data_IF_493429253467
#
_entry.id   IF_493429253467
#
_cell.length_a   1.000
_cell.length_b   1.000
_cell.length_c   1.000
_cell.angle_alpha   90.00
_cell.angle_beta   90.00
_cell.angle_gamma   90.00
#
_symmetry.space_group_name_H-M   'P 1'
#
loop_
_entity.id
_entity.type
_entity.pdbx_description
1 polymer ?
#
# COMPACT_ATOMS: atom_id res chain seq x y z
N UNK A 1 4.42 7.51 -11.48
CA UNK A 1 5.40 6.83 -10.04
C UNK A 1 6.86 7.05 -10.48
N UNK A 2 7.64 7.65 -10.36
CA UNK A 2 8.64 7.74 -10.19
C UNK A 2 9.58 6.74 -9.56
N UNK A 3 10.46 6.17 -9.88
CA UNK A 3 11.43 5.49 -9.47
C UNK A 3 12.81 5.59 -9.37
N UNK A 4 13.73 5.40 -8.15
CA UNK A 4 15.22 5.97 -8.11
C UNK A 4 15.46 4.55 -7.31
N UNK A 5 16.66 4.17 -7.85
CA UNK A 5 17.25 3.28 -7.48
C UNK A 5 18.98 2.97 -7.79
N UNK A 6 19.82 2.97 -6.89
CA UNK A 6 21.09 3.13 -7.44
C UNK A 6 21.29 1.15 -7.66
N UNK A 7 23.06 1.10 -8.82
CA UNK A 7 22.94 -0.06 -9.13
C UNK A 7 25.18 0.45 -8.95
N UNK A 8 25.47 -0.96 -9.01
CA UNK A 8 26.80 -0.42 -9.30
C UNK A 8 27.45 -1.44 -10.49
N UNK A 9 28.23 -0.52 -11.43
CA UNK A 9 28.63 -0.97 -12.69
C UNK A 9 30.18 -1.23 -13.03
N UNK A 10 30.81 -1.59 -13.68
CA UNK A 10 32.15 -2.23 -14.02
C UNK A 10 32.75 -2.86 -13.02
N UNK A 11 34.03 -3.00 -12.98
CA UNK A 11 35.16 -3.95 -11.86
C UNK A 11 35.15 -3.08 -10.98
N UNK A 12 35.32 -2.07 -10.73
CA UNK A 12 35.20 -1.23 -9.41
C UNK A 12 33.98 -1.11 -8.69
N UNK A 13 32.93 -1.28 -9.47
CA UNK A 13 31.44 -1.14 -8.06
C UNK A 13 31.29 -0.38 -8.44
N UNK A 14 31.59 0.93 -9.19
CA UNK A 14 31.25 2.51 -9.84
C UNK A 14 29.10 2.71 -9.19
N UNK A 15 28.78 3.30 -8.53
CA UNK A 15 28.14 3.72 -8.57
C UNK A 15 27.30 4.66 -9.15
N UNK A 16 26.05 4.12 -9.58
CA UNK A 16 24.92 4.57 -10.58
C UNK A 16 23.62 4.65 -10.17
N UNK A 17 23.05 6.19 -9.80
CA UNK A 17 21.41 6.25 -9.15
C UNK A 17 21.09 5.82 -11.08
N UNK A 18 19.79 5.29 -11.13
CA UNK A 18 19.36 5.04 -12.01
C UNK A 18 17.71 5.85 -11.84
N UNK A 19 16.98 6.56 -12.76
CA UNK A 19 15.52 7.40 -12.56
C UNK A 19 14.91 6.76 -13.51
N UNK A 20 13.71 7.25 -13.07
CA UNK A 20 12.26 6.71 -14.52
C UNK A 20 11.38 7.73 -13.81
N UNK A 21 10.69 8.26 -14.60
CA UNK A 21 9.24 8.95 -14.52
C UNK A 21 9.78 10.62 -13.84
N UNK A 22 8.82 11.22 -13.98
CA UNK A 22 9.03 12.90 -13.32
C UNK A 22 8.62 13.02 -11.95
N UNK A 23 9.49 13.98 -10.78
CA UNK A 23 9.24 14.06 -9.89
C UNK A 23 7.76 14.36 -9.35
N UNK A 24 7.49 13.25 -8.31
CA UNK A 24 6.05 13.77 -7.68
C UNK A 24 5.96 13.97 -6.39
N UNK A 25 5.41 15.15 -6.14
CA UNK A 25 5.46 15.90 -4.61
C UNK A 25 4.68 14.88 -3.45
N UNK A 26 4.28 14.06 -4.08
CA UNK A 26 3.45 12.88 -2.96
C UNK A 26 4.66 11.33 -2.79
N UNK A 27 5.68 11.94 -3.40
CA UNK A 27 7.01 11.28 -3.66
C UNK A 27 8.19 11.11 -3.15
N UNK A 28 9.05 10.77 -1.72
CA UNK A 28 10.45 11.07 -1.19
C UNK A 28 10.78 10.20 -1.45
N UNK A 29 11.94 10.17 -2.07
CA UNK A 29 12.87 9.37 -2.60
C UNK A 29 14.58 10.12 -1.93
N UNK A 30 14.47 10.89 -1.12
CA UNK A 30 15.74 11.40 -0.89
C UNK A 30 15.95 11.22 0.59
N UNK A 31 15.15 10.28 1.21
CA UNK A 31 15.63 9.73 2.38
C UNK A 31 14.89 8.12 2.71
N UNK A 32 16.39 6.96 2.58
CA UNK A 32 15.60 6.01 3.09
C UNK A 32 15.61 5.40 4.00
N UNK A 33 14.51 4.56 3.81
CA UNK A 33 13.81 3.82 4.96
C UNK A 33 12.82 4.56 5.62
N UNK A 34 12.31 5.77 5.08
CA UNK A 34 10.98 6.78 5.16
C UNK A 34 9.98 5.73 3.92
N UNK A 35 8.77 5.97 4.42
CA UNK A 35 8.13 5.96 3.18
C UNK A 35 8.10 6.59 2.16
N UNK A 36 8.23 6.16 1.22
CA UNK A 36 8.36 6.65 -0.28
C UNK A 36 6.85 7.74 -0.41
N UNK A 37 5.74 6.79 -0.51
CA UNK A 37 4.79 7.51 -0.84
C UNK A 37 4.07 8.63 0.51
N UNK A 38 3.80 10.08 0.51
CA UNK A 38 3.36 9.82 1.89
C UNK A 38 2.31 10.78 2.18
N UNK A 39 1.26 10.42 1.00
CA UNK A 39 -0.75 10.47 1.29
C UNK A 39 -0.99 9.28 0.77
N UNK A 40 -2.29 8.76 1.02
CA UNK A 40 -2.70 7.60 0.06
C UNK A 40 -3.54 8.22 -1.16
N UNK A 41 -2.90 7.32 -2.71
CA UNK A 41 -3.90 8.27 -3.44
C UNK A 41 -4.52 7.20 -4.13
N UNK A 42 -5.19 7.24 -5.12
CA UNK A 42 -6.15 5.95 -5.91
C UNK A 42 -5.63 5.85 -7.44
N UNK A 43 -5.31 5.30 -7.81
CA UNK A 43 -4.85 4.84 -9.43
C UNK A 43 -6.36 4.02 -9.84
N UNK A 44 -6.91 4.62 -11.16
CA UNK A 44 -7.73 3.93 -11.27
C UNK A 44 -7.42 3.15 -12.96
N UNK A 45 -7.65 2.21 -12.88
CA UNK A 45 -7.58 1.14 -14.47
C UNK A 45 -8.59 0.18 -15.02
N UNK A 46 -9.00 0.95 -16.48
CA UNK A 46 -9.60 0.10 -16.97
C UNK A 46 -9.30 -1.65 -17.24
N UNK A 47 -9.67 -2.57 -16.57
CA UNK A 47 -9.93 -4.22 -17.03
C UNK A 47 -10.69 -4.57 -17.98
N UNK A 48 -10.29 -4.72 -19.41
CA UNK A 48 -11.85 -4.20 -20.20
C UNK A 48 -12.63 -3.60 -20.49
N UNK A 49 -13.50 -3.64 -21.10
CA UNK A 49 -14.72 -2.71 -21.63
C UNK A 49 -15.68 -2.49 -20.13
N UNK A 50 -15.87 -2.98 -19.26
CA UNK A 50 -16.67 -3.24 -18.10
C UNK A 50 -16.21 -2.81 -16.53
N UNK A 51 -15.28 -3.38 -16.60
CA UNK A 51 -14.34 -3.28 -15.08
C UNK A 51 -13.44 -2.23 -15.15
N UNK A 52 -13.26 -1.43 -13.79
CA UNK A 52 -12.27 -0.60 -13.40
C UNK A 52 -11.42 -1.12 -11.83
N UNK A 53 -10.61 -1.48 -11.83
CA UNK A 53 -9.64 -1.51 -10.39
C UNK A 53 -9.39 -0.23 -9.94
N UNK A 54 -9.37 -0.43 -8.65
CA UNK A 54 -9.08 1.03 -8.01
C UNK A 54 -7.93 0.59 -6.99
N UNK A 55 -6.79 0.73 -7.46
CA UNK A 55 -5.22 0.67 -6.24
C UNK A 55 -6.00 1.80 -5.26
N UNK A 56 -5.38 1.26 -4.07
CA UNK A 56 -4.74 2.30 -2.93
C UNK A 56 -3.11 2.64 -3.11
N UNK A 57 -2.65 3.23 -3.38
CA UNK A 57 -1.16 3.35 -2.67
C UNK A 57 -1.17 3.78 -1.71
N UNK A 58 -0.37 3.52 -0.59
CA UNK A 58 -0.65 3.90 0.75
C UNK A 58 0.97 3.96 1.22
N UNK A 59 1.15 4.80 2.40
CA UNK A 59 2.46 5.47 3.14
C UNK A 59 2.39 3.97 3.69
N UNK A 60 4.04 3.82 3.32
CA UNK A 60 5.05 2.32 3.84
C UNK A 60 4.54 2.42 6.08
N UNK A 61 5.06 1.09 6.06
CA UNK A 61 5.20 0.61 7.54
C UNK A 61 6.61 1.23 7.84
N UNK A 62 6.98 1.16 8.94
CA UNK A 62 8.48 0.79 9.23
C UNK A 62 9.11 2.07 9.04
N UNK A 63 8.99 2.95 9.17
CA UNK A 63 9.36 4.60 8.88
C UNK A 63 10.17 4.60 9.72
N UNK A 64 11.66 5.21 9.79
CA UNK A 64 12.77 5.35 10.06
C UNK A 64 12.42 6.94 11.20
N UNK A 65 11.24 7.53 11.08
CA UNK A 65 11.09 8.90 12.00
C UNK A 65 10.40 8.29 13.10
N UNK A 66 9.69 6.83 13.23
CA UNK A 66 9.99 5.67 14.22
C UNK A 66 8.12 5.76 14.69
N UNK A 67 7.66 5.11 16.05
CA UNK A 67 6.44 5.10 15.66
C UNK A 67 5.26 6.09 15.89
N UNK A 68 5.04 6.90 16.09
CA UNK A 68 4.71 8.35 15.97
C UNK A 68 4.38 8.47 14.21
N UNK A 69 5.04 8.16 13.44
CA UNK A 69 5.08 8.26 12.27
C UNK A 69 4.16 7.24 11.98
N UNK A 70 4.43 6.24 12.14
CA UNK A 70 3.56 4.96 11.52
C UNK A 70 2.17 4.67 12.07
N UNK A 71 2.23 5.37 13.35
CA UNK A 71 0.75 5.95 14.03
C UNK A 71 -0.05 6.79 13.03
N UNK A 72 0.47 8.23 12.50
CA UNK A 72 -0.02 9.19 11.74
C UNK A 72 -0.12 8.54 10.32
N UNK A 73 0.62 7.76 10.02
CA UNK A 73 0.13 7.00 8.28
C UNK A 73 -0.71 5.67 8.74
N UNK A 74 -0.71 5.17 9.64
CA UNK A 74 -2.29 4.68 9.85
C UNK A 74 -3.11 5.33 10.04
N UNK A 75 -3.54 6.14 10.58
CA UNK A 75 -4.43 7.23 10.68
C UNK A 75 -4.96 7.68 9.59
N UNK A 76 -4.00 8.18 8.80
CA UNK A 76 -4.08 8.54 7.22
C UNK A 76 -5.02 7.46 6.61
N UNK A 77 -4.87 6.30 6.39
CA UNK A 77 -5.00 5.02 5.98
C UNK A 77 -5.84 4.93 6.45
N UNK A 78 -6.57 5.04 7.79
CA UNK A 78 -8.15 4.28 8.12
C UNK A 78 -8.79 5.78 7.77
N UNK A 79 -8.49 6.56 7.95
CA UNK A 79 -9.15 7.77 7.31
C UNK A 79 -9.44 7.54 5.84
N UNK A 80 -9.18 7.44 5.19
CA UNK A 80 -9.11 7.17 3.44
C UNK A 80 -10.09 6.29 3.36
N UNK A 81 -9.61 5.30 3.65
CA UNK A 81 -10.57 4.25 3.46
C UNK A 81 -12.03 4.06 4.11
N UNK A 82 -12.03 5.16 5.34
CA UNK A 82 -12.98 4.89 6.00
C UNK A 82 -14.21 5.92 4.94
N UNK A 83 -13.50 6.56 3.67
CA UNK A 83 -14.61 7.55 2.86
C UNK A 83 -14.89 6.34 1.33
N UNK A 84 -14.95 5.00 1.28
CA UNK A 84 -14.94 3.97 0.28
C UNK A 84 -16.47 3.42 1.39
N UNK A 85 -17.05 2.92 0.12
CA UNK A 85 -18.27 2.17 0.27
C UNK A 85 -17.92 0.77 0.82
N UNK A 86 -16.57 0.53 0.41
CA UNK A 86 -16.34 -1.11 0.50
C UNK A 86 -15.09 -1.44 -0.10
N UNK A 87 -14.42 -2.41 0.32
CA UNK A 87 -13.24 -2.73 -0.19
C UNK A 87 -13.15 -4.02 -0.95
N UNK A 88 -12.39 -4.19 -1.69
CA UNK A 88 -12.28 -5.79 -2.15
C UNK A 88 -11.26 -6.68 -1.77
N UNK A 89 -10.09 -5.73 -2.21
CA UNK A 89 -8.70 -6.66 -1.18
C UNK A 89 -7.98 -5.51 -0.99
N UNK A 90 -7.21 -6.93 0.23
CA UNK A 90 -6.05 -5.58 1.30
C UNK A 90 -4.70 -6.66 0.77
N UNK A 91 -3.92 -6.02 0.13
CA UNK A 91 -2.59 -6.49 -0.14
C UNK A 91 -2.23 -6.31 0.78
N UNK A 92 -0.96 -6.98 1.62
CA UNK A 92 0.08 -6.92 2.41
C UNK A 92 1.30 -7.29 1.20
N UNK A 93 1.86 -6.32 1.16
CA UNK A 93 3.35 -6.22 0.56
C UNK A 93 4.48 -7.10 1.50
N UNK A 94 5.02 -7.97 1.12
CA UNK A 94 6.00 -8.24 1.80
C UNK A 94 7.44 -8.86 1.09
N UNK A 95 8.56 -8.75 1.75
CA UNK A 95 9.75 -9.74 0.76
C UNK A 95 10.06 -11.32 1.67
N UNK A 96 10.59 -12.37 0.70
CA UNK A 96 10.46 -13.44 0.95
C UNK A 96 11.40 -13.73 1.82
N UNK A 97 12.82 -12.61 2.03
CA UNK A 97 13.76 -12.72 2.68
C UNK A 97 13.89 -12.55 3.92
N UNK A 98 12.70 -11.80 4.67
CA UNK A 98 12.57 -11.45 6.11
C UNK A 98 12.93 -12.20 7.10
N UNK A 99 14.44 -12.46 7.78
CA UNK A 99 14.88 -13.50 8.64
C UNK A 99 13.80 -13.25 10.05
N UNK A 100 13.29 -11.85 10.07
CA UNK A 100 12.46 -11.33 11.37
C UNK A 100 11.53 -10.61 10.53
N UNK A 101 9.79 -11.29 10.98
CA UNK A 101 8.86 -10.47 10.83
C UNK A 101 8.90 -9.11 12.06
N UNK A 102 9.18 -7.76 11.44
CA UNK A 102 9.31 -6.45 12.23
C UNK A 102 8.23 -6.57 13.12
N UNK A 103 8.25 -6.14 14.26
CA UNK A 103 7.42 -5.63 15.69
C UNK A 103 6.67 -4.68 14.53
N UNK A 104 6.56 -3.65 13.79
CA UNK A 104 5.75 -3.11 13.80
C UNK A 104 4.87 -3.72 12.80
N UNK A 105 5.47 -4.52 11.74
CA UNK A 105 4.37 -5.56 10.94
C UNK A 105 3.22 -5.85 10.96
N UNK A 106 3.84 -6.64 12.43
CA UNK A 106 2.99 -7.10 13.42
C UNK A 106 1.52 -6.20 14.16
N UNK A 107 2.32 -5.02 14.91
CA UNK A 107 1.39 -4.57 15.52
C UNK A 107 0.57 -3.55 14.49
N UNK A 108 1.46 -3.17 12.97
CA UNK A 108 0.15 -2.57 12.12
C UNK A 108 -0.89 -3.51 11.36
N UNK A 109 -0.14 -4.77 11.50
CA UNK A 109 -1.23 -5.82 10.69
C UNK A 109 -2.42 -5.87 11.92
N UNK A 110 -2.19 -6.26 13.27
CA UNK A 110 -3.00 -6.28 13.90
C UNK A 110 -3.82 -4.99 14.31
N UNK A 111 -3.49 -4.03 14.30
CA UNK A 111 -4.21 -2.64 14.19
C UNK A 111 -5.29 -2.49 13.16
N UNK A 112 -5.00 -2.88 11.84
CA UNK A 112 -5.74 -3.20 10.44
C UNK A 112 -6.84 -3.92 10.73
N UNK A 113 -6.30 -4.95 11.00
CA UNK A 113 -7.43 -6.08 11.62
C UNK A 113 -8.34 -5.73 12.22
N UNK A 114 -8.18 -5.57 13.69
CA UNK A 114 -9.06 -4.64 14.91
C UNK A 114 -9.95 -3.14 14.25
N UNK A 115 -9.74 -2.29 13.52
CA UNK A 115 -9.90 -1.32 12.93
C UNK A 115 -11.43 -2.16 11.90
N UNK A 116 -10.92 -3.24 11.00
CA UNK A 116 -11.93 -3.61 10.30
C UNK A 116 -12.98 -4.39 10.48
N UNK A 117 -12.31 -5.68 11.38
CA UNK A 117 -12.89 -6.35 11.86
C UNK A 117 -12.86 -7.84 11.68
N UNK A 118 -13.22 -8.79 12.35
CA UNK A 118 -12.64 -10.32 11.80
C UNK A 118 -13.59 -10.62 10.43
N UNK A 119 -14.33 -10.11 9.95
CA UNK A 119 -14.52 -10.39 8.60
C UNK A 119 -13.78 -9.92 7.32
N UNK A 120 -13.06 -9.42 7.49
CA UNK A 120 -11.88 -8.73 7.03
C UNK A 120 -10.58 -9.83 6.14
N UNK A 121 -10.79 -10.84 7.28
CA UNK A 121 -10.13 -11.81 6.74
C UNK A 121 -10.15 -12.45 5.83
N UNK A 122 -11.44 -12.54 5.05
CA UNK A 122 -11.53 -13.42 3.50
C UNK A 122 -11.02 -12.07 2.51
N UNK A 123 -10.72 -10.84 2.83
CA UNK A 123 -10.16 -9.84 1.78
C UNK A 123 -8.49 -9.98 2.07
N UNK A 124 -8.36 -10.10 2.73
CA UNK A 124 -6.31 -10.40 3.00
C UNK A 124 -5.51 -11.05 1.91
N UNK A 125 -4.65 -10.78 1.31
CA UNK A 125 -3.96 -11.01 -0.22
C UNK A 125 -2.74 -10.76 0.17
N UNK A 126 -1.90 -11.74 0.20
CA UNK A 126 -0.09 -11.62 0.70
C UNK A 126 0.31 -11.51 -0.48
N UNK A 127 1.13 -10.29 -1.03
CA UNK A 127 2.28 -10.03 -2.26
C UNK A 127 3.38 -10.43 -1.68
N UNK A 128 4.10 -11.09 -1.63
CA UNK A 128 5.65 -11.06 -2.24
C UNK A 128 6.40 -10.65 -2.84
N UNK A 129 7.11 -9.41 -3.04
CA UNK A 129 7.96 -8.75 -3.72
C UNK A 129 9.45 -9.39 -3.66
N UNK A 130 10.32 -9.29 -4.69
CA UNK A 130 11.70 -9.41 -4.83
C UNK A 130 11.70 -10.83 -4.87
N UNK A 131 10.86 -12.00 -5.40
CA UNK A 131 10.86 -13.41 -5.03
C UNK A 131 11.95 -14.47 -6.07
N UNK A 132 12.92 -13.29 -6.56
CA UNK A 132 13.43 -14.23 -7.83
C UNK A 132 14.53 -15.18 -7.20
N UNK A 133 14.78 -14.96 -5.81
CA UNK A 133 15.86 -15.46 -5.33
C UNK A 133 15.50 -16.68 -4.72
N UNK A 134 13.89 -16.63 -4.17
CA UNK A 134 13.44 -17.59 -4.01
C UNK A 134 12.21 -18.33 -4.60
N UNK A 135 13.05 -18.43 -5.77
CA UNK A 135 12.22 -19.08 -6.97
C UNK A 135 11.00 -18.83 -7.23
N UNK A 136 10.40 -17.51 -7.01
CA UNK A 136 9.21 -17.13 -7.38
C UNK A 136 7.77 -17.74 -5.96
N UNK A 137 8.49 -18.18 -5.06
CA UNK A 137 7.77 -18.38 -3.41
C UNK A 137 7.92 -17.56 -2.31
N UNK A 138 7.60 -17.36 -1.60
CA UNK A 138 7.22 -16.67 -0.22
C UNK A 138 8.44 -17.08 0.98
N UNK A 139 9.67 -17.70 0.17
CA UNK A 139 10.74 -17.93 0.92
C UNK A 139 10.70 -18.61 2.61
N UNK A 140 11.57 -17.79 3.30
CA UNK A 140 12.07 -17.41 5.00
C UNK A 140 11.09 -16.83 5.63
N UNK A 141 10.52 -15.90 4.96
CA UNK A 141 9.50 -15.34 5.11
C UNK A 141 7.88 -16.04 5.54
N UNK A 142 7.62 -17.12 4.96
CA UNK A 142 6.67 -17.73 4.82
C UNK A 142 6.29 -18.62 6.40
N UNK A 143 7.00 -19.07 6.85
CA UNK A 143 7.03 -19.76 8.39
C UNK A 143 6.92 -18.51 9.51
N UNK A 144 7.54 -17.93 8.88
CA UNK A 144 6.92 -16.52 10.23
C UNK A 144 5.69 -15.94 10.31
N UNK A 145 5.09 -15.94 8.67
CA UNK A 145 3.82 -15.03 8.74
C UNK A 145 2.83 -16.48 9.00
N UNK A 146 3.33 -17.25 9.01
CA UNK A 146 2.51 -18.72 9.64
C UNK A 146 2.07 -18.38 10.90
N UNK A 147 3.09 -18.20 11.86
CA UNK A 147 3.01 -18.03 13.07
C UNK A 147 2.92 -16.84 13.69
N UNK A 148 2.80 -15.50 12.89
CA UNK A 148 2.33 -14.39 12.91
C UNK A 148 1.13 -14.30 12.89
N UNK A 149 0.13 -15.12 11.93
CA UNK A 149 -1.09 -15.32 11.67
C UNK A 149 -1.77 -16.14 12.43
N UNK A 150 -1.28 -17.53 13.18
CA UNK A 150 -1.32 -18.30 13.79
C UNK A 150 -1.79 -17.07 15.50
N UNK A 151 -1.07 -16.82 15.59
CA UNK A 151 -0.95 -15.97 16.89
C UNK A 151 -1.75 -14.62 16.70
N UNK A 152 -2.51 -14.28 15.63
CA UNK A 152 -3.40 -12.79 15.56
C UNK A 152 -4.85 -13.74 16.34
N UNK A 153 -5.50 -12.47 17.72
CA UNK A 153 -7.16 -13.16 17.67
C UNK A 153 -7.84 -13.08 16.34
N UNK A 154 -7.49 -12.47 14.96
CA UNK A 154 -8.57 -13.11 13.78
C UNK A 154 -7.91 -14.36 13.92
N UNK A 155 -8.92 -15.51 13.49
CA UNK A 155 -8.59 -16.86 13.43
C UNK A 155 -9.13 -17.03 11.87
N UNK A 156 -8.10 -17.79 11.05
CA UNK A 156 -8.90 -18.62 10.10
C UNK A 156 -8.34 -17.52 8.68
N UNK A 157 -7.14 -16.66 8.72
CA UNK A 157 -6.99 -15.88 7.72
C UNK A 157 -6.38 -16.68 7.01
N UNK A 158 -6.35 -16.88 5.61
CA UNK A 158 -6.29 -17.26 4.35
C UNK A 158 -4.55 -17.32 4.31
N UNK A 159 -3.63 -18.32 4.09
CA UNK A 159 -2.15 -18.44 3.73
C UNK A 159 -1.83 -19.44 3.27
N UNK A 160 -2.32 -19.47 1.90
CA UNK A 160 -1.71 -20.67 0.42
C UNK A 160 -1.81 -19.90 -0.57
N UNK A 161 -1.67 -21.03 -1.89
CA UNK A 161 -1.49 -20.73 -3.18
C UNK A 161 -2.45 -19.51 -3.58
N UNK A 162 -4.08 -19.58 -3.17
CA UNK A 162 -5.00 -19.01 -3.68
C UNK A 162 -4.63 -17.57 -3.28
N UNK A 163 -4.36 -17.21 -2.03
CA UNK A 163 -4.77 -15.65 -1.81
C UNK A 163 -3.06 -15.61 -1.44
N UNK A 164 -1.67 -15.73 -2.01
CA UNK A 164 -0.43 -15.30 -1.88
C UNK A 164 0.13 -15.32 -3.76
N UNK A 165 1.03 -14.26 -3.72
CA UNK A 165 0.86 -14.04 -5.14
C UNK A 165 2.79 -13.59 -5.05
N UNK A 166 3.06 -14.05 -6.04
CA UNK A 166 4.98 -13.64 -5.93
C UNK A 166 5.50 -13.15 -6.69
N UNK A 167 6.14 -12.05 -6.81
CA UNK A 167 6.59 -11.24 -8.15
C UNK A 167 7.68 -10.75 -7.87
N UNK A 168 8.28 -10.45 -8.92
CA UNK A 168 9.97 -10.02 -9.24
C UNK A 168 9.47 -8.67 -9.64
N UNK A 169 10.79 -7.10 -9.69
CA UNK A 169 10.52 -6.24 -10.04
C UNK A 169 11.62 -5.38 -10.53
N UNK A 170 12.95 -6.50 -10.88
CA UNK A 170 13.83 -6.55 -11.39
C UNK A 170 14.07 -6.46 -12.69
N UNK A 171 13.10 -7.26 -13.44
CA UNK A 171 12.83 -7.09 -14.53
C UNK A 171 12.28 -5.43 -15.35
N UNK A 172 11.62 -4.80 -14.48
CA UNK A 172 11.70 -3.50 -14.92
C UNK A 172 12.27 -2.68 -15.01
N UNK A 173 13.28 -2.67 -13.60
CA UNK A 173 14.30 -2.10 -13.03
C UNK A 173 15.68 -2.30 -14.22
N UNK A 174 15.65 -3.82 -14.27
CA UNK A 174 16.71 -3.98 -16.26
C UNK A 174 16.32 -3.11 -17.19
N UNK A 175 15.07 -3.29 -17.34
CA UNK A 175 14.70 -2.27 -18.56
C UNK A 175 14.30 -0.32 -18.43
N UNK A 176 14.42 0.08 -16.93
CA UNK A 176 14.81 1.30 -16.97
C UNK A 176 16.46 1.44 -16.78
N UNK A 177 17.21 0.44 -16.91
CA UNK A 177 18.92 0.43 -16.55
C UNK A 177 19.34 0.75 -18.10
N UNK A 178 18.89 -0.07 -18.56
CA UNK A 178 19.18 -0.55 -20.02
C UNK A 178 18.55 0.96 -20.80
N UNK A 179 17.50 1.51 -20.95
CA UNK A 179 17.51 3.12 -21.12
C UNK A 179 18.80 4.04 -20.82
N UNK A 180 19.25 3.57 -19.56
CA UNK A 180 19.49 4.60 -19.04
C UNK A 180 21.02 4.26 -19.37
N UNK A 181 21.50 3.45 -20.27
CA UNK A 181 22.50 3.16 -21.05
C UNK A 181 23.50 2.09 -20.40
N UNK A 182 22.88 1.71 -18.90
CA UNK A 182 23.28 0.25 -18.90
C UNK A 182 24.13 -0.98 -19.15
N UNK A 183 24.70 -1.41 -19.91
CA UNK A 183 24.87 -2.60 -20.90
C UNK A 183 24.91 -4.21 -19.67
N UNK A 184 24.13 -4.93 -20.59
CA UNK A 184 24.00 -6.75 -19.73
C UNK A 184 24.29 -7.36 -20.91
N UNK A 185 25.53 -8.48 -19.96
CA UNK A 185 25.42 -9.46 -21.27
C UNK A 185 23.86 -10.27 -21.10
N UNK A 186 23.77 -11.54 -22.36
CA UNK A 186 22.87 -12.47 -22.93
C UNK A 186 22.34 -13.12 -22.18
N UNK A 187 23.27 -13.60 -20.69
CA UNK A 187 23.00 -14.54 -20.13
C UNK A 187 22.09 -13.45 -19.04
N UNK A 188 22.43 -12.52 -18.16
CA UNK A 188 21.54 -11.77 -17.53
C UNK A 188 19.92 -11.10 -18.40
N UNK A 189 20.00 -11.10 -19.06
CA UNK A 189 19.10 -10.50 -20.38
C UNK A 189 18.23 -11.26 -20.60
N UNK A 190 18.09 -12.79 -20.63
CA UNK A 190 17.81 -13.97 -20.36
C UNK A 190 16.80 -14.31 -19.25
N UNK A 191 17.91 -14.07 -17.87
CA UNK A 191 17.30 -14.17 -16.94
C UNK A 191 15.91 -12.86 -16.57
N UNK A 192 16.43 -11.65 -16.79
CA UNK A 192 15.52 -10.70 -16.66
C UNK A 192 14.42 -10.44 -17.35
N UNK A 193 14.36 -11.77 -18.62
CA UNK A 193 13.16 -11.99 -19.28
C UNK A 193 12.25 -12.99 -19.02
N UNK A 194 12.73 -14.05 -18.26
CA UNK A 194 12.60 -14.76 -17.96
C UNK A 194 11.72 -14.31 -16.59
N UNK A 195 11.85 -14.08 -15.57
CA UNK A 195 11.33 -13.27 -14.30
C UNK A 195 10.36 -12.21 -15.05
N UNK A 196 10.53 -11.52 -15.84
CA UNK A 196 9.97 -10.66 -16.56
C UNK A 196 8.53 -12.00 -16.43
N UNK A 197 8.18 -12.60 -17.32
CA UNK A 197 7.23 -13.55 -17.94
C UNK A 197 6.45 -14.11 -16.30
N UNK A 198 7.43 -15.02 -15.88
CA UNK A 198 6.71 -15.68 -14.36
C UNK A 198 6.25 -14.20 -13.51
N UNK A 199 6.59 -13.11 -13.76
CA UNK A 199 5.94 -11.97 -12.50
C UNK A 199 4.55 -11.17 -13.74
N UNK A 200 4.78 -11.85 -14.73
CA UNK A 200 3.43 -11.15 -15.97
C UNK A 200 2.41 -12.25 -15.52
N UNK A 201 2.80 -13.33 -15.60
CA UNK A 201 1.63 -14.56 -15.57
C UNK A 201 1.06 -14.54 -14.33
N UNK A 202 2.30 -14.26 -12.71
CA UNK A 202 1.63 -14.02 -11.50
C UNK A 202 0.12 -12.81 -11.20
N UNK A 203 0.69 -11.88 -12.14
CA UNK A 203 -0.15 -10.60 -12.20
C UNK A 203 -1.16 -10.70 -13.15
N UNK A 204 -1.39 -11.11 -13.61
CA UNK A 204 -2.54 -12.18 -14.37
C UNK A 204 -3.56 -12.71 -13.37
N UNK A 205 -2.81 -13.78 -13.18
CA UNK A 205 -3.31 -14.52 -11.74
C UNK A 205 -4.27 -13.55 -10.75
N UNK A 206 -3.43 -12.60 -10.17
CA UNK A 206 -3.76 -11.85 -9.11
C UNK A 206 -4.90 -10.76 -9.55
N UNK A 207 -5.01 -9.93 -10.61
CA UNK A 207 -5.83 -9.90 -11.57
C UNK A 207 -7.23 -10.57 -11.85
N UNK A 208 -6.87 -11.78 -11.84
CA UNK A 208 -8.34 -12.79 -12.60
C UNK A 208 -8.98 -12.95 -10.75
N UNK A 209 -8.10 -13.24 -9.86
CA UNK A 209 -8.52 -13.19 -8.60
C UNK A 209 -9.25 -12.08 -7.91
N UNK A 210 -9.01 -11.21 -8.64
CA UNK A 210 -9.61 -9.79 -8.46
C UNK A 210 -10.93 -9.86 -9.07
N UNK A 211 -10.67 -9.86 -10.20
CA UNK A 211 -12.22 -9.47 -11.22
C UNK A 211 -12.81 -11.06 -10.98
N UNK A 212 -12.79 -11.78 -10.60
CA UNK A 212 -13.24 -13.24 -10.44
C UNK A 212 -14.27 -12.98 -9.36
N UNK A 213 -15.17 -14.24 -9.20
CA UNK A 213 -16.33 -14.21 -7.65
C UNK A 213 -15.80 -14.82 -6.62
N UNK A 214 -14.12 -14.99 -5.99
CA UNK A 214 -13.62 -15.13 -5.15
C UNK A 214 -13.77 -13.86 -4.33
N UNK A 215 -13.43 -13.24 -4.64
CA UNK A 215 -13.81 -11.63 -3.73
C UNK A 215 -15.08 -11.17 -3.51
N UNK A 216 -15.56 -11.44 -2.69
CA UNK A 216 -16.66 -10.76 -2.16
C UNK A 216 -16.36 -8.93 -1.66
N UNK A 217 -17.04 -8.51 -2.23
CA UNK A 217 -16.75 -6.69 -1.67
C UNK A 217 -17.33 -6.56 -0.05
N UNK A 218 -16.35 -6.41 0.66
CA UNK A 218 -16.17 -6.29 2.52
C UNK A 218 -16.46 -4.69 2.56
N UNK A 219 -18.13 -4.73 2.70
CA UNK A 219 -18.82 -3.41 3.04
C UNK A 219 -18.19 -2.89 4.36
N UNK A 220 -18.47 -1.40 4.12
CA UNK A 220 -18.22 -0.57 5.37
C UNK A 220 -18.83 -0.92 6.51
N UNK A 221 -20.18 -0.92 6.28
CA UNK A 221 -21.40 -0.83 6.87
C UNK A 221 -21.23 -2.42 7.98
N UNK A 222 -19.70 -3.86 7.32
CA UNK A 222 -19.55 -4.88 8.18
C UNK A 222 -18.39 -4.45 9.13
N UNK A 223 -17.86 -3.47 8.86
CA UNK A 223 -16.46 -2.98 10.14
C UNK A 223 -17.10 -2.80 11.27
N UNK A 224 -17.57 -3.92 11.79
CA UNK A 224 -18.24 -3.97 13.41
C UNK A 224 -16.84 -3.61 14.68
N UNK A 225 -16.06 -3.18 14.45
CA UNK A 225 -15.21 -3.04 15.43
C UNK A 225 -15.47 -1.71 16.13
N UNK A 226 -14.92 -1.99 18.04
CA UNK A 226 -14.82 -0.66 18.39
C UNK A 226 -14.32 0.29 18.28
N UNK A 227 -12.89 -0.26 17.63
CA UNK A 227 -12.12 0.99 17.10
C UNK A 227 -12.74 1.61 16.13
N UNK A 228 -13.32 1.22 14.92
CA UNK A 228 -13.84 1.69 14.27
C UNK A 228 -14.95 2.47 14.65
N UNK A 229 -15.87 2.32 15.48
CA UNK A 229 -17.24 3.07 15.97
C UNK A 229 -16.32 4.11 16.69
N UNK A 230 -15.37 3.95 17.24
CA UNK A 230 -14.92 5.15 17.92
C UNK A 230 -14.41 6.36 17.00
N UNK A 231 -13.75 5.67 15.96
CA UNK A 231 -12.98 6.59 15.23
C UNK A 231 -14.01 7.37 14.74
N UNK A 232 -15.53 6.81 13.79
CA UNK A 232 -16.39 7.26 13.37
C UNK A 232 -16.99 8.34 14.06
N UNK A 233 -17.08 8.44 15.40
CA UNK A 233 -17.34 9.48 16.38
C UNK A 233 -16.86 10.46 16.19
N UNK A 234 -15.57 10.08 16.88
CA UNK A 234 -14.32 11.01 16.35
C UNK A 234 -13.95 11.98 15.40
N UNK A 235 -14.61 11.53 14.11
CA UNK A 235 -14.53 11.81 13.06
C UNK A 235 -16.16 12.72 12.69
N UNK A 236 -16.71 12.40 13.50
CA UNK A 236 -18.15 13.52 13.08
C UNK A 236 -18.22 14.50 14.25
N UNK A 237 -17.82 14.49 15.45
CA UNK A 237 -17.29 15.46 16.04
C UNK A 237 -16.91 16.63 15.56
N UNK A 238 -15.43 16.45 15.05
CA UNK A 238 -14.60 16.82 14.53
C UNK A 238 -15.52 17.82 13.18
N UNK A 239 -16.38 17.20 12.47
CA UNK A 239 -17.21 17.85 11.50
C UNK A 239 -18.05 18.53 11.87
N UNK A 240 -18.64 18.53 13.16
CA UNK A 240 -19.75 19.44 13.97
C UNK A 240 -18.90 20.74 14.56
N UNK A 241 -17.85 20.91 14.78
CA UNK A 241 -16.98 21.76 15.48
C UNK A 241 -16.59 22.48 13.76
N UNK A 242 -15.95 22.44 13.21
CA UNK A 242 -15.79 22.61 11.54
C UNK A 242 -16.86 23.59 10.92
N UNK A 243 -18.03 22.72 11.05
CA UNK A 243 -19.26 23.50 10.35
C UNK A 243 -19.55 24.40 11.58
N UNK A 244 -19.62 24.50 12.58
CA UNK A 244 -19.89 25.33 13.88
C UNK A 244 -18.90 26.84 13.47
N UNK A 245 -17.31 26.85 13.57
CA UNK A 245 -16.63 27.76 13.32
C UNK A 245 -17.03 28.36 12.08
N UNK A 246 -17.36 27.32 10.97
CA UNK A 246 -17.52 28.43 9.75
C UNK A 246 -19.27 28.70 9.49
N UNK A 247 -20.16 28.53 10.34
CA UNK A 247 -21.26 28.71 10.80
C UNK A 247 -20.94 30.47 11.53
N UNK A 248 -20.17 30.39 12.45
CA UNK A 248 -19.42 31.00 13.21
C UNK A 248 -19.00 32.49 12.93
N UNK A 249 -18.44 31.84 11.39
CA UNK A 249 -17.59 33.24 11.11
C UNK A 249 -18.11 33.93 9.72
N UNK A 250 -19.62 32.84 8.82
CA UNK A 250 -19.98 33.71 8.23
C UNK A 250 -21.25 34.40 8.79
N UNK A 251 -21.73 34.23 10.34
CA UNK A 251 -22.56 35.50 10.62
C UNK A 251 -21.28 36.70 11.18
N UNK A 252 -20.27 36.31 11.48
CA UNK A 252 -19.44 37.52 11.66
C UNK A 252 -19.17 37.94 10.67
N UNK A 253 -19.02 37.79 9.52
CA UNK A 253 -18.96 38.42 8.24
C UNK A 253 -20.10 39.59 7.72
N UNK A 254 -21.46 38.57 7.61
CA UNK A 254 -22.57 39.42 7.58
C UNK A 254 -23.10 40.48 8.28
N UNK A 255 -22.55 40.21 9.85
CA UNK A 255 -23.07 41.47 11.18
C UNK A 255 -22.27 42.57 10.48
N UNK A 256 -20.89 42.67 9.88
CA UNK A 256 -19.77 43.50 9.93
C UNK A 256 -20.31 44.52 8.56
N UNK A 257 -21.22 43.35 7.56
CA UNK A 257 -21.58 44.15 6.65
C UNK A 257 -23.06 44.95 6.86
N UNK A 258 -23.45 44.44 7.57
CA UNK A 258 -25.00 45.64 8.18
C UNK A 258 -24.44 46.80 8.57
N UNK A 259 -23.22 46.41 9.06
CA UNK A 259 -22.69 48.15 10.35
C UNK A 259 -21.86 48.99 9.13
N UNK A 260 -21.24 48.54 7.93
CA UNK A 260 -20.76 49.42 7.52
C UNK A 260 -21.66 50.29 6.03
N UNK A 261 -23.24 50.12 6.57
CA UNK A 261 -24.21 50.85 4.99
C UNK A 261 -24.60 51.62 6.33
N UNK A 262 -23.87 52.44 7.05
CA UNK A 262 -24.08 53.39 7.66
C UNK A 262 -23.67 54.50 8.18
N UNK A 263 -23.28 55.39 7.15
CA UNK A 263 -21.88 55.59 6.96
C UNK A 263 -22.36 57.37 5.72
#
# INVERSE_FOLDING_TARGET
MPVSFMMTVGHHFEEKIVTFGDEDSNEDHHHPGQSVTQHCRSYIFPIGTRTKIRFIDTPGMGDTRGLIQDDINMQHILSFITNLSHLNAICILLKPNESRLNIVLRSYFDRLLKFLGENARHNIIFCFTNTRATFFAPGDTAPLLKKMILSCPIKDIPFDKSNTFCFDSESFRYLVAVRSGIEFDQYQKNEYQQSWTISVTESDRLLQYFCGSTLKPYLQNEWRSVEHAQFRIIKLHKYEFAAQVDADNEYSLKARYRTGHRS
#
